data_IF_552426455043
#
_entry.id   IF_552426455043
#
_cell.length_a   1.000
_cell.length_b   1.000
_cell.length_c   1.000
_cell.angle_alpha   90.00
_cell.angle_beta   90.00
_cell.angle_gamma   90.00
#
_symmetry.space_group_name_H-M   'P 1'
#
loop_
_entity.id
_entity.type
_entity.pdbx_description
1 polymer ?
#
# COMPACT_ATOMS: atom_id res chain seq x y z
N UNK A 1 -39.09 10.55 10.27
CA UNK A 1 -37.77 10.34 10.38
C UNK A 1 -37.31 10.62 8.92
N UNK A 2 -36.86 11.59 8.70
CA UNK A 2 -36.25 11.60 7.45
C UNK A 2 -34.41 10.76 7.50
N UNK A 3 -34.87 10.74 6.39
CA UNK A 3 -33.62 9.52 6.01
C UNK A 3 -32.18 10.56 6.13
N UNK A 4 -31.00 10.08 6.61
CA UNK A 4 -30.08 10.36 6.33
C UNK A 4 -29.41 10.14 5.19
N UNK A 5 -29.56 10.46 4.10
CA UNK A 5 -28.81 10.41 2.58
C UNK A 5 -27.31 10.38 3.40
N UNK A 6 -26.64 8.90 3.63
CA UNK A 6 -25.61 8.59 3.54
C UNK A 6 -25.16 8.87 1.92
N UNK A 7 -24.63 10.17 1.71
CA UNK A 7 -23.97 10.86 0.62
C UNK A 7 -22.84 9.33 0.57
N UNK A 8 -23.27 8.88 -0.41
CA UNK A 8 -21.83 7.93 -0.72
C UNK A 8 -20.51 8.30 -0.76
N UNK A 9 -19.32 8.41 -0.27
CA UNK A 9 -18.44 8.83 -1.19
C UNK A 9 -17.86 8.79 -2.81
N UNK A 10 -18.53 9.72 -3.31
CA UNK A 10 -18.94 9.72 -4.84
C UNK A 10 -17.34 10.32 -5.13
N UNK A 11 -16.59 10.40 -4.14
CA UNK A 11 -15.34 10.88 -5.04
C UNK A 11 -14.10 9.79 -4.34
N UNK A 12 -14.29 8.36 -5.19
CA UNK A 12 -12.89 7.45 -4.75
C UNK A 12 -12.16 7.57 -5.78
N UNK A 13 -12.42 8.68 -6.80
CA UNK A 13 -11.57 9.03 -8.20
C UNK A 13 -11.06 10.70 -7.56
N UNK A 14 -9.76 10.15 -7.54
CA UNK A 14 -8.97 12.04 -7.17
C UNK A 14 -9.10 12.64 -8.49
N UNK A 15 -9.13 12.35 -9.58
CA UNK A 15 -8.89 12.53 -10.81
C UNK A 15 -10.36 13.26 -11.35
N UNK A 16 -11.45 12.46 -10.88
CA UNK A 16 -12.78 12.90 -10.81
C UNK A 16 -12.46 14.31 -10.51
N UNK A 17 -12.35 13.99 -9.04
CA UNK A 17 -12.49 15.09 -7.62
C UNK A 17 -11.75 16.37 -8.05
N UNK A 18 -10.53 16.20 -8.91
CA UNK A 18 -10.16 17.39 -9.32
C UNK A 18 -10.81 18.50 -10.63
N UNK A 19 -11.69 17.49 -11.24
CA UNK A 19 -12.04 17.86 -11.94
C UNK A 19 -12.85 19.20 -11.34
N UNK A 20 -14.40 18.79 -10.31
CA UNK A 20 -15.14 18.69 -9.81
C UNK A 20 -14.93 20.23 -8.75
N UNK A 21 -14.02 19.77 -8.07
CA UNK A 21 -13.14 20.70 -6.80
C UNK A 21 -12.22 21.25 -7.24
N UNK A 22 -11.97 22.91 -7.59
CA UNK A 22 -10.92 23.78 -8.19
C UNK A 22 -9.97 23.67 -7.29
N UNK A 23 -10.54 23.74 -5.44
CA UNK A 23 -9.36 24.11 -4.45
C UNK A 23 -8.63 23.34 -4.27
N UNK A 24 -9.13 21.78 -4.15
CA UNK A 24 -8.55 20.89 -3.92
C UNK A 24 -7.71 20.32 -5.32
N UNK A 25 -7.68 20.48 -6.44
CA UNK A 25 -7.05 20.46 -8.02
C UNK A 25 -5.95 21.23 -7.41
N UNK A 26 -6.22 22.95 -6.70
CA UNK A 26 -5.07 23.97 -6.45
C UNK A 26 -3.83 23.10 -5.49
N UNK A 27 -4.71 22.87 -4.24
CA UNK A 27 -3.99 22.20 -3.03
C UNK A 27 -3.06 20.90 -3.52
N UNK A 28 -3.69 19.98 -4.86
CA UNK A 28 -2.95 18.67 -4.80
C UNK A 28 -1.66 19.39 -5.91
N UNK A 29 -2.02 20.36 -7.09
CA UNK A 29 -1.31 20.86 -7.80
C UNK A 29 0.23 22.10 -7.01
N UNK A 30 -0.25 22.71 -5.75
CA UNK A 30 0.70 23.01 -5.05
C UNK A 30 1.58 22.27 -4.38
N UNK A 31 1.44 20.89 -3.99
CA UNK A 31 1.85 19.53 -3.38
C UNK A 31 2.82 19.03 -4.57
N UNK A 32 2.15 18.68 -5.46
CA UNK A 32 3.50 17.94 -6.33
C UNK A 32 4.47 18.37 -6.69
N UNK A 33 5.63 17.39 -6.40
CA UNK A 33 6.56 17.53 -6.83
C UNK A 33 7.13 16.74 -8.06
N UNK A 34 6.63 16.00 -8.45
CA UNK A 34 6.65 15.08 -9.61
C UNK A 34 6.80 15.76 -11.20
N UNK A 35 7.40 14.90 -11.71
CA UNK A 35 7.78 15.23 -13.36
C UNK A 35 6.19 14.81 -14.52
N UNK A 36 5.53 14.15 -13.41
CA UNK A 36 4.32 13.93 -14.62
C UNK A 36 3.16 15.40 -14.45
N UNK A 37 2.43 15.69 -15.83
CA UNK A 37 1.44 16.39 -15.64
C UNK A 37 0.30 15.98 -14.70
N UNK A 38 -0.20 16.89 -13.76
CA UNK A 38 -0.55 16.38 -12.87
C UNK A 38 -2.08 15.40 -13.20
N UNK A 39 -2.58 16.53 -14.02
CA UNK A 39 -4.02 15.84 -14.60
C UNK A 39 -3.86 14.10 -15.31
N UNK A 40 -3.02 14.28 -15.77
CA UNK A 40 -2.32 12.61 -16.21
C UNK A 40 -2.13 12.10 -14.83
N UNK A 41 -1.31 12.24 -14.09
CA UNK A 41 -0.75 11.78 -13.19
C UNK A 41 -1.92 11.10 -11.99
N UNK A 42 -3.26 11.99 -12.15
CA UNK A 42 -4.32 11.76 -11.37
C UNK A 42 -5.04 10.58 -11.88
N UNK A 43 -5.47 10.49 -13.34
CA UNK A 43 -5.58 9.81 -14.20
C UNK A 43 -5.46 8.39 -13.85
N UNK A 44 -4.14 8.10 -13.99
CA UNK A 44 -3.28 6.64 -14.49
C UNK A 44 -2.98 6.24 -12.57
N UNK A 45 -3.81 6.88 -11.42
CA UNK A 45 -3.60 6.04 -10.17
C UNK A 45 -5.17 4.95 -10.39
N UNK A 46 -6.21 5.14 -11.44
CA UNK A 46 -7.39 4.92 -11.39
C UNK A 46 -7.29 3.81 -12.47
N UNK A 47 -6.72 4.72 -14.09
CA UNK A 47 -6.61 3.82 -15.23
C UNK A 47 -4.94 3.81 -15.48
N UNK A 48 -4.34 2.88 -15.10
CA UNK A 48 -2.42 2.57 -15.29
C UNK A 48 -2.79 2.42 -16.44
N UNK A 49 -3.51 1.34 -17.31
CA UNK A 49 -3.17 0.81 -19.03
C UNK A 49 -3.47 2.08 -19.65
N UNK A 50 -4.67 3.01 -19.08
CA UNK A 50 -5.37 3.77 -20.59
C UNK A 50 -4.65 5.03 -21.04
N UNK A 51 -4.25 5.29 -22.31
CA UNK A 51 -3.99 6.78 -22.71
C UNK A 51 -4.69 7.86 -21.48
N UNK A 52 -3.85 8.73 -21.10
CA UNK A 52 -4.37 10.05 -20.38
C UNK A 52 -5.51 10.62 -21.34
N UNK A 53 -6.62 12.10 -20.78
CA UNK A 53 -7.23 12.46 -21.54
C UNK A 53 -6.73 13.75 -22.17
N UNK A 54 -5.17 13.78 -21.94
CA UNK A 54 -4.55 14.95 -22.82
C UNK A 54 -4.02 13.82 -24.02
N UNK A 55 -4.14 12.43 -24.41
CA UNK A 55 -3.65 11.50 -25.46
C UNK A 55 -2.23 11.29 -25.19
N UNK A 56 -1.74 11.45 -24.22
CA UNK A 56 -0.44 11.23 -23.31
C UNK A 56 -0.53 9.62 -23.22
N UNK A 57 0.30 8.89 -23.91
CA UNK A 57 0.13 7.15 -23.42
C UNK A 57 0.62 6.97 -21.91
N UNK A 58 -0.16 6.07 -21.21
CA UNK A 58 0.36 5.52 -20.04
C UNK A 58 1.81 4.89 -19.81
N UNK A 59 2.53 5.19 -18.80
CA UNK A 59 3.76 4.80 -18.46
C UNK A 59 3.61 3.13 -18.39
N UNK A 60 3.02 2.42 -17.49
CA UNK A 60 2.52 1.44 -17.66
C UNK A 60 2.93 0.45 -18.83
N UNK A 61 1.59 1.22 -19.49
CA UNK A 61 1.67 0.40 -21.43
C UNK A 61 2.71 0.74 -22.15
N UNK A 62 3.57 2.05 -21.57
CA UNK A 62 5.14 2.08 -22.17
C UNK A 62 6.21 0.88 -22.05
N UNK A 63 6.19 0.53 -20.62
CA UNK A 63 6.48 0.02 -19.73
C UNK A 63 6.57 -1.59 -20.59
N UNK A 64 5.73 -2.04 -20.68
CA UNK A 64 5.27 -3.25 -21.63
C UNK A 64 5.40 -3.48 -22.79
N UNK A 65 5.35 -2.44 -22.77
CA UNK A 65 5.85 -2.58 -24.73
C UNK A 65 7.06 -2.58 -24.88
N UNK A 66 8.26 -1.83 -23.96
CA UNK A 66 9.78 -2.26 -23.69
C UNK A 66 9.64 -3.29 -23.03
N UNK A 67 9.05 -4.18 -22.65
CA UNK A 67 9.48 -5.19 -21.54
C UNK A 67 9.24 -6.61 -23.06
N UNK A 68 8.31 -6.10 -23.79
CA UNK A 68 7.66 -6.88 -24.97
C UNK A 68 8.98 -6.79 -25.93
N UNK A 69 9.65 -6.03 -25.96
CA UNK A 69 10.44 -5.63 -26.69
C UNK A 69 12.05 -6.69 -26.68
N UNK A 70 11.78 -6.67 -25.26
CA UNK A 70 13.27 -7.30 -24.62
C UNK A 70 13.03 -9.37 -24.73
N UNK A 71 11.81 -8.97 -24.62
CA UNK A 71 11.30 -10.81 -25.02
C UNK A 71 11.17 -11.39 -26.44
N UNK A 72 10.57 -10.43 -27.53
CA UNK A 72 10.78 -10.90 -28.77
C UNK A 72 11.63 -12.09 -29.11
N UNK A 73 10.73 -12.75 -29.56
CA UNK A 73 11.44 -14.04 -30.15
C UNK A 73 12.98 -14.07 -31.12
N UNK A 74 12.41 -12.55 -31.77
CA UNK A 74 14.08 -12.26 -32.79
C UNK A 74 15.34 -12.30 -32.11
N UNK A 75 15.37 -12.23 -31.01
CA UNK A 75 16.65 -12.35 -30.31
C UNK A 75 17.82 -10.85 -29.73
N UNK A 76 17.62 -10.27 -30.91
CA UNK A 76 18.55 -8.84 -31.07
C UNK A 76 18.47 -7.84 -29.74
N UNK A 77 16.89 -8.31 -28.83
CA UNK A 77 17.20 -7.45 -28.36
C UNK A 77 16.96 -7.87 -26.58
N UNK A 78 17.91 -9.12 -26.62
CA UNK A 78 17.71 -9.66 -25.33
C UNK A 78 19.33 -9.53 -24.64
N UNK A 79 19.62 -8.70 -25.96
CA UNK A 79 21.63 -8.17 -25.17
C UNK A 79 21.46 -6.75 -25.33
N UNK A 80 20.12 -5.62 -25.37
CA UNK A 80 20.97 -4.62 -25.67
C UNK A 80 20.26 -3.84 -24.53
N UNK A 81 21.43 -3.55 -24.00
CA UNK A 81 21.19 -2.70 -22.56
C UNK A 81 21.20 -1.70 -22.66
N UNK A 82 20.86 -0.79 -23.69
CA UNK A 82 19.91 0.22 -23.83
C UNK A 82 18.40 0.15 -23.51
N UNK A 83 18.03 -0.96 -24.11
CA UNK A 83 16.36 -1.16 -23.76
C UNK A 83 16.37 -1.73 -21.96
N UNK A 84 17.40 -2.65 -21.83
CA UNK A 84 17.54 -2.78 -19.97
C UNK A 84 17.52 -1.67 -19.53
N UNK A 85 18.04 -0.53 -19.79
CA UNK A 85 18.47 0.91 -19.00
C UNK A 85 16.95 1.65 -18.94
N UNK A 86 16.63 1.63 -20.23
CA UNK A 86 15.36 1.93 -20.59
C UNK A 86 13.90 1.43 -19.36
N UNK A 87 14.30 0.51 -19.38
CA UNK A 87 13.12 -0.25 -18.69
C UNK A 87 13.28 0.09 -17.45
N UNK A 88 14.33 0.15 -16.64
CA UNK A 88 14.69 0.49 -15.06
C UNK A 88 14.60 1.66 -15.25
N UNK A 89 14.90 2.86 -15.90
CA UNK A 89 14.78 4.17 -15.94
C UNK A 89 13.45 4.79 -15.72
N UNK A 90 12.25 4.02 -16.78
CA UNK A 90 10.70 3.88 -16.47
C UNK A 90 10.47 3.22 -15.26
N UNK A 91 10.66 2.57 -14.49
CA UNK A 91 10.62 1.83 -13.68
C UNK A 91 10.43 2.89 -12.32
N UNK A 92 11.85 3.12 -12.19
CA UNK A 92 12.43 4.49 -11.09
C UNK A 92 11.28 5.36 -11.44
N UNK A 93 10.94 5.94 -13.01
CA UNK A 93 10.25 7.20 -12.87
C UNK A 93 8.98 7.08 -12.61
N UNK A 94 8.28 5.74 -12.84
CA UNK A 94 7.15 5.89 -11.90
C UNK A 94 6.69 5.40 -10.70
N UNK A 95 7.83 4.60 -9.88
CA UNK A 95 7.63 4.38 -8.75
C UNK A 95 7.61 5.99 -7.60
N UNK A 96 8.90 6.74 -8.35
CA UNK A 96 9.24 8.42 -7.73
C UNK A 96 7.37 9.30 -8.32
N UNK A 97 6.99 9.17 -9.13
CA UNK A 97 6.05 9.80 -9.34
C UNK A 97 4.80 9.74 -8.70
N UNK A 98 4.27 8.03 -8.46
CA UNK A 98 3.36 7.64 -7.46
C UNK A 98 3.66 7.99 -5.99
N UNK A 99 4.50 7.94 -5.65
CA UNK A 99 5.23 8.30 -4.11
C UNK A 99 4.59 10.34 -4.05
N UNK A 100 5.23 11.25 -5.17
CA UNK A 100 4.60 12.44 -5.15
C UNK A 100 3.26 12.61 -5.28
N UNK A 101 2.66 11.83 -5.97
CA UNK A 101 1.12 12.07 -6.48
C UNK A 101 0.45 11.48 -5.04
N UNK A 102 1.01 10.58 -4.32
CA UNK A 102 0.20 10.19 -2.94
C UNK A 102 0.42 11.00 -1.73
N UNK A 103 1.77 11.70 -1.68
CA UNK A 103 2.19 12.99 -0.95
C UNK A 103 1.20 14.00 -1.20
N UNK A 104 0.94 14.78 -2.52
CA UNK A 104 0.17 15.47 -2.45
C UNK A 104 -1.05 15.36 -2.45
N UNK A 105 -1.56 14.28 -2.68
CA UNK A 105 -3.41 14.01 -2.33
C UNK A 105 -3.40 14.24 -0.56
N UNK A 106 -2.17 13.38 -0.09
CA UNK A 106 -2.36 13.70 1.57
C UNK A 106 -1.78 14.80 1.49
N UNK A 107 -1.55 15.87 1.37
CA UNK A 107 -1.22 17.48 1.45
C UNK A 107 -2.75 17.77 1.65
N UNK A 108 -3.24 17.65 0.19
CA UNK A 108 -4.62 18.14 -0.07
C UNK A 108 -5.49 18.03 0.99
N UNK A 109 -5.74 16.34 1.03
CA UNK A 109 -6.75 15.94 2.06
C UNK A 109 -6.61 16.52 3.40
N UNK A 110 -5.12 16.59 3.92
CA UNK A 110 -4.92 17.73 5.46
C UNK A 110 -5.90 19.14 5.67
N UNK A 111 -5.57 19.56 4.21
CA UNK A 111 -5.77 20.94 4.36
C UNK A 111 -7.22 21.04 4.19
N UNK A 112 -7.95 20.66 3.32
CA UNK A 112 -9.30 20.67 3.40
C UNK A 112 -10.05 20.09 5.06
N UNK A 113 -9.01 19.10 5.66
CA UNK A 113 -9.60 18.93 7.34
C UNK A 113 -9.29 19.87 8.20
N UNK A 114 -8.27 21.26 7.60
CA UNK A 114 -8.00 21.81 9.16
C UNK A 114 -8.47 23.36 8.36
N UNK A 115 -9.20 23.43 6.97
CA UNK A 115 -10.42 24.80 7.22
C UNK A 115 -11.29 24.12 7.26
N UNK A 116 -11.98 22.94 7.11
CA UNK A 116 -13.64 22.42 7.65
C UNK A 116 -13.13 22.90 9.59
N UNK A 117 -12.32 22.58 10.21
CA UNK A 117 -11.96 22.44 11.36
C UNK A 117 -12.25 23.83 12.29
N UNK A 118 -11.61 24.83 11.29
CA UNK A 118 -11.25 26.26 11.36
C UNK A 118 -12.51 27.32 11.41
N UNK A 119 -13.76 26.60 10.17
CA UNK A 119 -15.01 27.29 9.77
C UNK A 119 -16.05 26.97 11.05
N UNK A 120 -15.94 25.79 11.73
CA UNK A 120 -17.00 25.52 12.63
C UNK A 120 -16.60 26.40 13.66
N UNK A 121 -15.11 26.52 14.24
CA UNK A 121 -14.51 26.90 15.62
C UNK A 121 -15.23 28.49 15.30
N UNK A 122 -14.71 28.97 14.08
CA UNK A 122 -15.65 30.44 14.04
C UNK A 122 -17.13 30.94 14.19
N UNK A 123 -17.74 29.86 13.34
CA UNK A 123 -19.29 29.68 13.81
C UNK A 123 -19.41 29.59 14.96
N UNK A 124 -18.68 28.53 16.33
CA UNK A 124 -19.15 28.70 17.72
C UNK A 124 -18.92 29.89 18.62
N UNK A 125 -18.07 30.48 18.12
CA UNK A 125 -17.28 31.69 18.88
C UNK A 125 -18.21 33.01 18.76
N UNK A 126 -18.95 33.42 17.51
CA UNK A 126 -19.71 33.79 16.99
C UNK A 126 -21.32 33.12 17.28
N UNK A 127 -21.65 32.16 17.72
CA UNK A 127 -23.02 32.23 18.57
C UNK A 127 -22.98 32.24 20.18
N UNK A 128 -21.94 32.36 20.42
CA UNK A 128 -21.63 32.60 22.19
C UNK A 128 -21.23 34.01 22.40
N UNK A 129 -20.81 34.65 21.64
CA UNK A 129 -20.87 36.19 21.74
C UNK A 129 -21.81 36.82 21.81
N UNK A 130 -23.01 36.57 20.91
CA UNK A 130 -24.28 37.24 20.53
C UNK A 130 -25.26 37.10 21.98
N UNK A 131 -25.16 36.89 23.49
CA UNK A 131 -26.02 36.97 24.60
C UNK A 131 -25.74 38.66 25.43
N UNK A 132 -24.94 39.51 24.90
CA UNK A 132 -24.48 40.65 25.99
C UNK A 132 -24.82 42.19 25.42
N UNK A 133 -26.35 42.54 24.85
CA UNK A 133 -26.60 43.73 25.27
C UNK A 133 -25.87 45.42 24.78
N UNK A 134 -27.12 45.94 23.77
CA UNK A 134 -26.80 47.41 24.24
C UNK A 134 -26.02 48.13 23.11
N UNK A 135 -26.85 48.49 22.07
CA UNK A 135 -27.29 50.01 21.83
C UNK A 135 -26.26 50.69 20.90
N UNK A 136 -26.93 51.15 19.68
CA UNK A 136 -26.28 52.20 19.12
C UNK A 136 -25.26 52.35 18.44
N UNK A 137 -24.95 52.07 16.87
CA UNK A 137 -24.91 53.15 15.47
C UNK A 137 -25.24 52.66 14.66
N UNK A 138 -25.67 53.24 13.75
CA UNK A 138 -25.75 53.19 12.21
C UNK A 138 -24.25 52.99 11.57
N UNK A 139 -23.84 52.17 10.55
CA UNK A 139 -22.89 52.82 9.76
C UNK A 139 -23.78 52.66 8.31
N UNK A 140 -22.83 53.89 7.37
CA UNK A 140 -23.51 54.06 6.12
C UNK A 140 -22.99 53.16 5.25
N UNK A 141 -24.20 52.66 4.37
CA UNK A 141 -23.87 52.44 2.75
C UNK A 141 -22.87 53.31 2.16
N UNK A 142 -21.64 51.89 1.96
CA UNK A 142 -20.95 52.13 0.85
C UNK A 142 -20.90 50.99 0.05
N UNK A 143 -21.65 51.83 -1.12
CA UNK A 143 -21.70 50.76 -2.44
C UNK A 143 -20.29 50.93 -2.77
N UNK A 144 -19.61 49.15 -2.83
CA UNK A 144 -18.43 49.55 -3.43
C UNK A 144 -18.55 48.33 -4.70
N UNK A 145 -18.73 49.46 -6.19
CA UNK A 145 -18.86 48.74 -7.27
C UNK A 145 -17.49 48.35 -7.67
N UNK A 146 -17.38 47.36 -7.93
CA UNK A 146 -15.83 46.46 -8.23
C UNK A 146 -16.97 45.31 -9.14
N UNK A 147 -16.71 45.51 -10.24
CA UNK A 147 -16.79 44.37 -10.80
C UNK A 147 -15.76 43.29 -11.49
N UNK A 148 -16.03 41.58 -11.13
CA UNK A 148 -15.18 41.59 -11.88
C UNK A 148 -14.04 41.09 -13.23
N UNK A 149 -13.59 41.87 -13.72
CA UNK A 149 -13.04 41.69 -14.71
C UNK A 149 -11.86 40.71 -14.74
N UNK A 150 -12.38 39.70 -15.65
CA UNK A 150 -11.62 38.78 -16.15
C UNK A 150 -10.97 38.94 -17.26
N UNK A 151 -10.00 39.77 -17.36
CA UNK A 151 -9.15 39.67 -18.83
C UNK A 151 -8.11 38.66 -18.85
N UNK A 152 -8.53 37.83 -19.97
CA UNK A 152 -7.90 37.25 -21.15
C UNK A 152 -6.29 37.53 -20.55
N UNK A 153 -5.55 36.46 -20.29
CA UNK A 153 -3.91 36.14 -19.72
C UNK A 153 -3.80 35.47 -21.39
N UNK A 154 -3.19 36.19 -21.92
CA UNK A 154 -2.65 34.68 -23.43
C UNK A 154 -1.62 34.92 -23.10
N UNK A 155 -1.01 33.36 -22.77
CA UNK A 155 0.52 32.76 -22.95
C UNK A 155 0.80 32.41 -24.12
N UNK A 156 1.51 32.68 -24.78
CA UNK A 156 2.06 32.43 -26.14
C UNK A 156 2.14 31.49 -26.84
N UNK A 157 2.18 30.65 -27.32
CA UNK A 157 3.22 29.41 -28.09
C UNK A 157 4.29 30.33 -28.48
N UNK A 158 5.35 29.39 -27.82
CA UNK A 158 6.50 29.80 -28.70
C UNK A 158 7.20 28.49 -28.81
N UNK A 159 7.67 28.26 -29.83
CA UNK A 159 7.98 26.92 -30.61
C UNK A 159 10.01 27.06 -30.67
N UNK A 160 10.10 25.99 -29.60
CA UNK A 160 11.76 26.00 -29.52
C UNK A 160 12.02 24.34 -29.68
N UNK A 161 12.22 24.13 -30.93
CA UNK A 161 13.14 22.91 -31.09
C UNK A 161 14.14 23.57 -31.11
N UNK A 162 15.18 22.85 -30.50
CA UNK A 162 16.53 22.20 -30.83
C UNK A 162 16.89 21.04 -29.74
N UNK A 163 17.80 20.33 -30.68
CA UNK A 163 18.46 19.08 -30.45
C UNK A 163 18.98 19.37 -29.31
N UNK A 164 20.26 17.92 -28.23
CA UNK A 164 21.30 17.44 -28.21
C UNK A 164 21.63 17.93 -27.03
N UNK A 165 22.67 17.00 -25.50
CA UNK A 165 23.72 17.64 -25.17
C UNK A 165 23.52 16.15 -24.43
N UNK A 166 24.60 16.03 -24.19
CA UNK A 166 25.41 14.47 -23.18
C UNK A 166 26.34 15.12 -22.06
N UNK A 167 25.92 14.32 -20.67
CA UNK A 167 26.66 14.48 -19.92
C UNK A 167 27.12 16.06 -18.63
N UNK A 168 26.45 16.09 -17.08
CA UNK A 168 27.59 15.43 -16.14
C UNK A 168 26.95 15.31 -15.25
N UNK A 169 27.96 15.06 -13.94
CA UNK A 169 27.25 14.29 -12.93
C UNK A 169 27.65 15.12 -11.57
N UNK A 170 27.32 14.20 -10.08
CA UNK A 170 27.79 14.48 -9.25
C UNK A 170 26.53 15.08 -8.07
N UNK A 171 26.56 14.46 -6.93
CA UNK A 171 26.87 13.11 -5.91
C UNK A 171 26.09 13.72 -4.57
N UNK A 172 26.33 12.68 -3.63
CA UNK A 172 25.94 13.03 -1.88
C UNK A 172 24.43 12.94 -1.94
N UNK A 173 23.72 12.21 -0.77
CA UNK A 173 24.66 11.45 0.10
C UNK A 173 23.81 10.41 1.16
N UNK A 174 24.80 9.91 1.85
CA UNK A 174 24.49 8.91 3.11
C UNK A 174 23.13 9.51 4.22
N UNK A 175 22.62 8.82 4.66
CA UNK A 175 22.15 8.93 5.75
C UNK A 175 21.65 7.77 6.92
N UNK A 176 23.06 8.05 7.33
CA UNK A 176 23.15 7.10 9.01
C UNK A 176 21.94 7.50 9.95
N UNK A 177 21.28 6.97 10.66
CA UNK A 177 21.05 7.44 12.01
C UNK A 177 19.62 6.62 12.92
N UNK A 178 19.63 5.91 13.37
CA UNK A 178 19.54 5.36 14.82
C UNK A 178 19.07 6.31 15.24
N UNK A 179 18.44 5.91 16.28
CA UNK A 179 17.68 6.51 17.55
C UNK A 179 16.94 5.47 18.36
N UNK A 180 17.17 4.32 19.52
CA UNK A 180 17.32 5.15 20.89
C UNK A 180 16.01 4.80 21.39
N UNK A 181 15.60 3.39 22.34
CA UNK A 181 14.72 3.60 23.79
C UNK A 181 14.62 1.83 24.14
N UNK A 182 15.59 1.38 24.96
CA UNK A 182 15.33 1.44 26.27
C UNK A 182 14.28 0.88 27.29
N UNK A 183 15.04 -0.27 28.44
CA UNK A 183 14.50 -0.38 29.49
C UNK A 183 12.74 -1.06 29.30
N UNK A 184 12.99 -1.87 30.32
CA UNK A 184 11.49 -2.66 30.77
C UNK A 184 11.84 -3.99 31.48
N UNK A 185 12.41 -4.77 32.62
CA UNK A 185 12.76 -5.48 33.11
C UNK A 185 10.91 -5.66 33.80
N UNK A 186 10.47 -6.53 33.51
CA UNK A 186 9.34 -7.49 34.86
C UNK A 186 9.64 -9.04 34.76
N UNK A 187 10.02 -9.75 36.35
CA UNK A 187 9.78 -11.20 36.25
C UNK A 187 8.36 -11.36 36.95
N UNK A 188 7.65 -12.45 36.39
CA UNK A 188 6.55 -12.93 36.57
C UNK A 188 6.27 -14.34 36.83
N UNK A 189 6.34 -15.39 37.87
CA UNK A 189 6.20 -16.78 37.75
C UNK A 189 5.30 -17.55 36.88
N UNK A 190 5.62 -18.56 36.69
CA UNK A 190 4.30 -19.50 36.19
C UNK A 190 3.21 -20.28 37.50
N UNK A 191 2.13 -20.65 37.33
CA UNK A 191 2.58 -22.22 37.76
C UNK A 191 1.91 -23.38 36.45
N UNK A 192 1.79 -24.51 36.50
CA UNK A 192 0.94 -25.55 36.49
C UNK A 192 0.26 -25.77 37.26
N UNK A 193 -0.61 -26.37 37.73
CA UNK A 193 -0.87 -28.30 37.01
C UNK A 193 -2.34 -29.09 36.43
N UNK A 194 -2.08 -29.78 35.64
CA UNK A 194 -2.79 -30.86 35.80
C UNK A 194 -3.82 -31.24 35.73
N UNK A 195 -4.76 -31.90 35.30
CA UNK A 195 -6.05 -32.54 35.25
C UNK A 195 -6.70 -32.98 33.82
N UNK A 196 -6.29 -34.69 33.54
CA UNK A 196 -6.63 -35.70 32.94
C UNK A 196 -7.71 -36.55 33.42
N UNK A 197 -8.58 -36.36 33.24
CA UNK A 197 -9.17 -38.10 32.89
C UNK A 197 -10.15 -38.32 31.73
N UNK A 198 -9.36 -39.39 30.75
CA UNK A 198 -10.48 -39.97 29.79
C UNK A 198 -11.21 -41.13 30.72
N UNK A 199 -12.81 -41.30 30.28
CA UNK A 199 -12.66 -42.40 28.89
C UNK A 199 -14.19 -42.00 28.43
N UNK A 200 -14.29 -42.66 27.16
CA UNK A 200 -15.37 -43.18 25.84
C UNK A 200 -16.45 -44.16 26.13
N UNK A 201 -17.44 -43.89 26.34
CA UNK A 201 -17.69 -44.17 23.91
C UNK A 201 -19.58 -43.49 23.72
N UNK A 202 -19.28 -43.27 22.82
CA UNK A 202 -21.18 -43.50 21.88
C UNK A 202 -21.66 -41.87 21.75
N UNK A 203 -21.31 -41.00 20.66
CA UNK A 203 -22.45 -40.83 20.26
C UNK A 203 -21.42 -39.75 18.60
N UNK A 204 -21.70 -40.52 17.67
CA UNK A 204 -21.14 -39.51 16.28
C UNK A 204 -22.11 -38.50 16.37
N UNK A 205 -21.59 -37.46 16.34
CA UNK A 205 -22.14 -36.26 16.12
C UNK A 205 -20.86 -35.76 15.51
N UNK A 206 -20.57 -35.94 14.00
CA UNK A 206 -20.05 -35.06 12.99
C UNK A 206 -20.54 -33.62 12.88
N UNK A 207 -19.98 -32.95 13.66
CA UNK A 207 -20.34 -31.43 13.53
C UNK A 207 -19.27 -30.86 13.38
N UNK A 208 -18.65 -31.40 12.23
CA UNK A 208 -17.67 -30.58 11.86
C UNK A 208 -18.15 -29.27 11.60
N UNK A 209 -17.95 -28.15 12.53
CA UNK A 209 -18.62 -26.77 12.45
C UNK A 209 -17.19 -26.39 11.45
N UNK A 210 -17.93 -26.16 9.80
CA UNK A 210 -16.75 -25.46 9.36
C UNK A 210 -16.74 -23.63 9.74
N UNK A 211 -15.63 -23.49 9.93
CA UNK A 211 -15.78 -22.37 10.82
C UNK A 211 -14.71 -21.36 10.16
N UNK A 212 -16.13 -20.38 9.12
CA UNK A 212 -15.74 -19.33 8.16
C UNK A 212 -13.94 -18.80 8.62
N UNK A 213 -13.49 -18.52 7.51
CA UNK A 213 -12.08 -18.25 7.64
C UNK A 213 -12.07 -16.36 7.89
N UNK A 214 -12.90 -16.16 8.26
CA UNK A 214 -13.40 -14.49 8.85
C UNK A 214 -13.10 -14.62 10.39
N UNK A 215 -13.75 -15.76 11.02
CA UNK A 215 -13.65 -16.27 12.76
C UNK A 215 -11.80 -15.21 12.79
N UNK A 216 -10.69 -16.00 12.15
CA UNK A 216 -9.42 -15.75 12.65
C UNK A 216 -9.13 -13.95 13.43
N UNK A 217 -10.14 -12.74 12.24
CA UNK A 217 -10.45 -11.35 12.87
C UNK A 217 -11.02 -11.12 14.38
N UNK A 218 -11.66 -12.64 14.75
CA UNK A 218 -12.27 -12.35 16.45
C UNK A 218 -11.22 -12.15 17.28
N UNK A 219 -10.33 -12.85 16.96
CA UNK A 219 -9.04 -12.61 17.56
C UNK A 219 -8.92 -11.71 17.76
N UNK A 220 -8.36 -11.18 19.09
CA UNK A 220 -7.50 -9.89 19.53
C UNK A 220 -6.14 -10.07 19.08
N UNK A 221 -5.67 -9.39 17.99
CA UNK A 221 -3.94 -8.90 17.61
C UNK A 221 -2.77 -8.89 18.67
N UNK A 222 -1.85 -9.15 18.34
CA UNK A 222 -1.28 -9.44 19.25
C UNK A 222 0.53 -8.96 18.39
N UNK A 223 1.29 -8.97 19.74
CA UNK A 223 2.69 -7.70 18.73
C UNK A 223 2.74 -9.20 17.42
N UNK A 224 3.11 -10.43 17.27
CA UNK A 224 3.14 -10.62 16.16
C UNK A 224 2.44 -10.31 14.69
N UNK A 225 1.23 -10.31 15.41
CA UNK A 225 0.27 -9.91 13.92
C UNK A 225 0.45 -8.34 13.03
N UNK A 226 1.32 -7.73 13.81
CA UNK A 226 1.64 -6.77 13.29
C UNK A 226 3.21 -7.00 12.41
N UNK A 227 2.77 -6.57 10.84
CA UNK A 227 3.78 -6.70 9.88
C UNK A 227 5.19 -5.32 10.09
N UNK A 228 6.22 -5.87 10.38
CA UNK A 228 7.44 -4.78 10.26
C UNK A 228 7.32 -4.42 9.12
N UNK A 229 7.07 -4.78 7.75
CA UNK A 229 6.69 -4.26 6.41
C UNK A 229 5.58 -3.23 6.85
N UNK A 230 5.67 -1.83 6.23
CA UNK A 230 4.95 -0.78 6.00
C UNK A 230 3.76 -1.61 4.61
N UNK A 231 2.45 -1.71 4.55
CA UNK A 231 1.60 -2.17 3.75
C UNK A 231 0.65 -1.20 3.17
N UNK A 232 1.29 0.44 3.49
CA UNK A 232 0.40 1.68 3.06
C UNK A 232 -1.07 1.37 3.51
N UNK A 233 -1.91 1.56 2.79
CA UNK A 233 -3.33 2.02 2.80
C UNK A 233 -4.26 0.90 2.48
N UNK A 234 -3.31 -0.17 1.70
CA UNK A 234 -4.06 -1.25 1.74
C UNK A 234 -5.38 -2.40 2.09
N UNK A 235 -4.33 -2.54 3.13
CA UNK A 235 -4.88 -3.10 4.20
C UNK A 235 -5.70 -2.21 5.64
N UNK A 236 -6.04 -2.90 6.54
CA UNK A 236 -6.62 -2.48 7.71
C UNK A 236 -5.32 -3.02 8.52
N UNK A 237 -5.15 -1.91 8.90
CA UNK A 237 -3.99 -2.07 10.10
C UNK A 237 -4.11 -3.41 11.51
N UNK A 238 -5.30 -3.37 11.95
CA UNK A 238 -5.51 -3.93 13.07
C UNK A 238 -6.44 -5.14 12.79
N UNK A 239 -6.12 -5.51 11.09
CA UNK A 239 -6.89 -6.96 11.02
C UNK A 239 -5.88 -7.68 10.68
N UNK A 240 -4.77 -7.25 10.95
CA UNK A 240 -3.84 -8.37 10.86
C UNK A 240 -3.53 -9.38 11.49
N UNK A 241 -3.92 -10.83 11.12
CA UNK A 241 -3.47 -12.05 11.90
C UNK A 241 -2.45 -12.83 10.93
N UNK A 242 -0.79 -13.26 12.41
CA UNK A 242 0.09 -14.08 11.78
C UNK A 242 -0.42 -15.88 11.61
N UNK A 243 -0.36 -16.29 10.83
CA UNK A 243 -0.35 -17.50 10.20
C UNK A 243 0.60 -18.65 10.43
N UNK A 244 2.01 -17.70 10.00
CA UNK A 244 2.95 -18.59 9.79
C UNK A 244 4.32 -18.07 9.09
N UNK A 245 5.33 -18.70 9.03
CA UNK A 245 6.02 -18.31 8.57
C UNK A 245 7.17 -19.51 7.40
N UNK A 246 7.98 -19.00 5.93
CA UNK A 246 7.98 -19.49 5.22
C UNK A 246 9.59 -19.95 5.82
N UNK A 247 9.98 -19.22 6.51
CA UNK A 247 11.11 -19.93 7.04
C UNK A 247 10.80 -21.31 8.54
N UNK A 248 11.68 -22.04 8.33
CA UNK A 248 11.53 -23.33 9.55
C UNK A 248 11.76 -23.25 11.35
N UNK A 249 11.58 -21.63 11.38
CA UNK A 249 11.96 -21.23 12.73
C UNK A 249 11.06 -22.60 13.73
N UNK A 250 11.56 -22.66 14.71
CA UNK A 250 11.19 -23.54 14.88
C UNK A 250 10.54 -23.01 16.93
N UNK A 251 11.12 -21.98 16.76
CA UNK A 251 10.48 -21.03 18.16
C UNK A 251 8.99 -20.18 18.03
N UNK A 252 7.83 -20.65 18.53
CA UNK A 252 6.44 -20.23 18.31
C UNK A 252 6.76 -18.56 18.57
N UNK A 253 7.48 -18.40 19.27
CA UNK A 253 7.52 -16.88 19.72
C UNK A 253 7.78 -15.92 18.40
N UNK A 254 9.16 -16.08 17.90
CA UNK A 254 9.26 -15.48 16.47
C UNK A 254 8.61 -15.20 15.72
N UNK A 255 8.60 -14.17 14.95
CA UNK A 255 8.16 -13.63 13.63
C UNK A 255 8.96 -14.20 12.52
N UNK A 256 9.22 -15.18 11.36
CA UNK A 256 10.36 -15.82 11.19
C UNK A 256 10.24 -14.69 10.04
N UNK A 257 11.41 -14.76 8.91
CA UNK A 257 11.92 -14.32 8.42
C UNK A 257 11.59 -13.75 7.17
N UNK A 258 10.48 -14.60 6.59
CA UNK A 258 9.21 -13.94 5.57
C UNK A 258 7.95 -14.40 6.19
N UNK A 259 7.18 -14.14 6.81
CA UNK A 259 5.91 -13.92 7.82
C UNK A 259 4.90 -14.37 6.08
N UNK A 260 4.35 -15.29 6.65
CA UNK A 260 2.38 -14.25 6.41
C UNK A 260 0.98 -14.39 7.01
N UNK A 261 0.59 -13.65 6.60
CA UNK A 261 -1.01 -13.47 7.44
C UNK A 261 -2.03 -13.29 6.38
N UNK A 262 -3.35 -13.32 7.38
CA UNK A 262 -4.19 -12.98 6.95
C UNK A 262 -4.57 -11.69 7.57
N UNK A 263 -5.28 -10.99 6.32
CA UNK A 263 -5.48 -9.52 6.44
C UNK A 263 -7.04 -9.21 6.10
N UNK A 264 -8.19 -8.04 6.28
CA UNK A 264 -8.60 -7.47 5.60
C UNK A 264 -7.73 -6.33 4.57
N UNK A 265 -8.82 -6.40 3.80
CA UNK A 265 -8.34 -5.24 2.54
C UNK A 265 -9.48 -4.06 3.16
N UNK A 266 -9.39 -2.76 2.51
CA UNK A 266 -9.77 -1.88 2.64
C UNK A 266 -11.02 -1.75 2.03
N UNK A 267 -11.55 -2.80 1.27
CA UNK A 267 -12.62 -3.06 0.70
C UNK A 267 -13.29 -4.12 1.32
N UNK A 268 -12.76 -4.27 2.55
CA UNK A 268 -13.63 -5.49 3.41
C UNK A 268 -13.40 -7.08 2.47
N UNK A 269 -12.09 -7.51 1.84
CA UNK A 269 -11.82 -8.83 1.03
C UNK A 269 -11.18 -9.54 1.90
N UNK A 270 -11.06 -10.80 2.24
CA UNK A 270 -10.10 -11.22 3.50
C UNK A 270 -8.87 -11.91 2.46
N UNK A 271 -7.52 -11.79 2.64
CA UNK A 271 -6.90 -12.00 2.00
C UNK A 271 -5.68 -12.58 2.81
N UNK A 272 -4.68 -13.25 2.03
CA UNK A 272 -3.95 -14.30 2.12
C UNK A 272 -2.35 -13.24 1.84
N UNK A 273 -1.55 -12.53 3.26
CA UNK A 273 -0.72 -11.62 2.33
C UNK A 273 0.60 -12.51 2.75
N UNK A 274 1.60 -12.43 1.91
CA UNK A 274 2.91 -12.97 2.70
C UNK A 274 4.02 -11.55 2.27
N UNK A 275 4.93 -11.76 3.05
CA UNK A 275 6.51 -10.56 3.19
C UNK A 275 7.62 -11.18 3.08
N UNK A 276 8.10 -11.35 1.85
CA UNK A 276 9.16 -11.13 1.19
C UNK A 276 10.13 -11.45 1.87
N UNK A 277 11.68 -11.69 2.24
CA UNK A 277 12.68 -10.82 2.77
C UNK A 277 13.20 -9.76 1.80
N UNK A 278 13.14 -10.10 0.54
CA UNK A 278 13.74 -8.66 -0.23
C UNK A 278 12.35 -7.45 -0.38
N UNK A 279 11.74 -7.30 0.93
CA UNK A 279 10.83 -5.78 1.24
C UNK A 279 9.38 -6.74 0.54
N UNK A 280 8.79 -4.95 0.53
CA UNK A 280 7.06 -5.38 0.23
C UNK A 280 6.18 -6.58 0.85
N UNK A 281 5.20 -6.99 -0.05
CA UNK A 281 4.21 -7.96 -0.03
C UNK A 281 3.66 -8.03 -1.19
N UNK A 282 3.55 -9.69 -1.35
CA UNK A 282 2.35 -9.96 -2.21
C UNK A 282 1.29 -10.62 -1.45
N UNK A 283 -0.08 -10.48 -2.30
CA UNK A 283 -1.28 -10.79 -1.40
C UNK A 283 -2.17 -11.38 -2.52
N UNK A 284 -3.61 -12.44 -2.06
CA UNK A 284 -4.31 -12.75 -2.88
C UNK A 284 -5.56 -12.56 -1.94
N UNK A 285 -6.50 -11.98 -2.40
CA UNK A 285 -7.85 -11.86 -1.78
C UNK A 285 -9.35 -12.33 -2.66
N UNK A 286 -10.01 -12.57 -1.59
CA UNK A 286 -11.92 -13.02 -2.00
C UNK A 286 -12.52 -12.48 -0.66
N UNK A 287 -13.70 -12.11 -1.46
CA UNK A 287 -14.88 -11.78 -0.50
C UNK A 287 -15.01 -13.02 0.11
N UNK A 288 -15.75 -12.52 1.17
CA UNK A 288 -15.91 -13.61 2.11
C UNK A 288 -16.98 -14.83 1.23
N UNK A 289 -18.21 -14.04 0.84
CA UNK A 289 -19.12 -14.73 -0.21
C UNK A 289 -18.52 -15.53 -1.18
N UNK A 290 -17.37 -15.22 -1.50
CA UNK A 290 -16.74 -15.93 -2.91
C UNK A 290 -15.72 -16.49 -2.35
N UNK A 291 -15.10 -16.91 -1.11
CA UNK A 291 -13.74 -17.63 -0.77
C UNK A 291 -13.93 -18.64 -1.18
N UNK A 292 -12.40 -19.13 -1.84
CA UNK A 292 -12.78 -20.68 -2.72
C UNK A 292 -12.48 -21.60 -1.88
N UNK A 293 -13.23 -22.79 -2.13
CA UNK A 293 -13.46 -23.81 -1.43
C UNK A 293 -12.11 -24.71 -1.35
N UNK A 294 -11.09 -24.40 -2.50
CA UNK A 294 -9.65 -24.51 -2.03
C UNK A 294 -9.24 -24.23 -1.59
N UNK A 295 -9.19 -23.13 -0.69
CA UNK A 295 -8.86 -22.44 0.03
C UNK A 295 -7.91 -20.57 -1.22
N UNK A 296 -7.68 -20.05 0.05
CA UNK A 296 -6.51 -18.73 -0.69
C UNK A 296 -5.51 -19.36 -1.49
N UNK A 297 -4.65 -19.29 -2.45
CA UNK A 297 -2.84 -19.75 -2.47
C UNK A 297 -2.68 -18.45 -2.90
N UNK A 298 -1.60 -18.42 -2.50
CA UNK A 298 -0.44 -17.61 -2.50
C UNK A 298 0.99 -18.29 -3.07
N UNK A 299 2.05 -18.00 -4.07
CA UNK A 299 2.84 -17.97 -4.80
C UNK A 299 4.11 -17.22 -4.66
N UNK A 300 5.45 -17.08 -4.34
CA UNK A 300 6.30 -16.40 -4.46
C UNK A 300 7.50 -16.83 -4.32
N UNK A 301 8.73 -16.39 -4.79
CA UNK A 301 9.89 -16.34 -4.52
C UNK A 301 10.86 -16.08 -3.67
N UNK A 302 11.11 -16.22 -2.44
CA UNK A 302 12.27 -15.92 -1.48
C UNK A 302 13.29 -16.73 -1.21
N UNK A 303 14.48 -15.75 -0.50
CA UNK A 303 15.47 -16.50 0.13
C UNK A 303 15.21 -17.40 0.97
N UNK A 304 15.64 -18.63 1.40
CA UNK A 304 15.10 -19.04 2.95
C UNK A 304 16.56 -19.91 3.40
N UNK A 305 16.60 -19.62 4.84
CA UNK A 305 17.54 -19.73 5.59
C UNK A 305 17.31 -21.35 6.09
N UNK A 306 17.96 -22.08 4.78
CA UNK A 306 18.05 -23.75 5.38
C UNK A 306 19.37 -24.06 6.79
N UNK A 307 19.38 -24.57 7.68
CA UNK A 307 20.11 -24.97 8.97
C UNK A 307 20.25 -26.61 8.61
N UNK A 308 21.80 -26.99 8.35
CA UNK A 308 22.04 -28.14 7.95
C UNK A 308 22.97 -28.42 8.77
N UNK A 309 23.42 -29.69 9.05
CA UNK A 309 24.42 -30.34 10.20
C UNK A 309 26.16 -29.75 9.90
N UNK A 310 25.83 -29.07 8.76
CA UNK A 310 27.34 -28.64 7.92
C UNK A 310 27.52 -26.93 8.30
N UNK A 311 26.19 -26.32 8.41
CA UNK A 311 26.02 -25.01 8.52
C UNK A 311 25.17 -24.24 8.24
N UNK A 312 24.58 -22.79 8.00
CA UNK A 312 23.50 -22.40 7.29
C UNK A 312 23.88 -21.99 5.82
N UNK A 313 22.83 -22.18 4.83
CA UNK A 313 22.62 -22.24 3.48
C UNK A 313 21.39 -20.94 3.19
N UNK A 314 21.90 -20.37 1.87
CA UNK A 314 20.95 -19.53 1.68
C UNK A 314 20.37 -20.79 0.13
N UNK A 315 18.94 -20.97 0.10
CA UNK A 315 18.55 -21.20 -0.50
C UNK A 315 17.35 -20.40 -1.19
N UNK A 316 17.60 -20.19 -2.54
CA UNK A 316 16.93 -19.40 -3.43
C UNK A 316 15.58 -20.33 -4.00
N UNK A 317 13.82 -20.25 -3.29
CA UNK A 317 13.34 -21.01 -3.73
C UNK A 317 11.43 -20.32 -3.84
N UNK A 318 10.80 -21.50 -4.30
CA UNK A 318 9.60 -21.04 -4.49
C UNK A 318 8.66 -21.29 -3.55
N UNK A 319 7.77 -20.80 -2.76
CA UNK A 319 7.29 -20.79 -1.71
C UNK A 319 5.76 -20.88 -2.38
N UNK A 320 4.92 -21.91 -1.88
CA UNK A 320 3.24 -21.59 -1.58
C UNK A 320 2.64 -22.10 -0.43
N UNK A 321 1.92 -20.69 -0.02
CA UNK A 321 0.84 -21.18 1.45
C UNK A 321 -0.41 -21.18 0.91
N UNK A 322 -1.56 -21.78 1.07
CA UNK A 322 -2.89 -22.50 0.64
C UNK A 322 -3.71 -22.10 2.27
N UNK A 323 -4.52 -21.16 2.35
CA UNK A 323 -4.92 -20.70 4.03
C UNK A 323 -6.30 -21.60 3.17
N UNK A 324 -6.94 -22.30 3.64
CA UNK A 324 -8.07 -23.31 3.43
C UNK A 324 -9.65 -22.61 3.90
N UNK A 325 -10.48 -23.25 3.62
CA UNK A 325 -12.10 -22.44 4.24
C UNK A 325 -12.27 -22.73 5.29
N UNK A 326 -11.38 -24.00 5.81
CA UNK A 326 -11.41 -24.48 7.59
C UNK A 326 -10.48 -24.11 8.46
N UNK A 327 -9.62 -22.68 8.03
CA UNK A 327 -8.80 -22.16 8.79
C UNK A 327 -7.19 -22.90 8.21
N UNK A 328 -7.55 -24.12 8.04
CA UNK A 328 -6.40 -24.66 7.49
C UNK A 328 -5.30 -24.54 6.73
N UNK A 329 -3.88 -24.41 7.14
CA UNK A 329 -2.83 -24.10 6.78
C UNK A 329 -1.89 -24.71 5.60
N UNK A 330 -1.49 -25.08 4.71
CA UNK A 330 -0.45 -25.72 3.78
C UNK A 330 0.50 -24.54 3.79
N UNK A 331 1.56 -24.83 3.81
CA UNK A 331 2.37 -24.79 3.07
C UNK A 331 3.61 -25.15 2.30
N UNK A 332 4.78 -25.55 1.24
CA UNK A 332 5.79 -25.76 0.63
C UNK A 332 6.63 -25.10 0.51
N UNK A 333 7.46 -25.58 0.11
CA UNK A 333 9.06 -24.92 -0.25
C UNK A 333 9.88 -25.65 -1.19
N UNK A 334 10.35 -25.23 -2.42
CA UNK A 334 10.90 -26.00 -3.87
C UNK A 334 12.18 -25.07 -4.06
N UNK A 335 13.27 -25.66 -2.98
CA UNK A 335 14.52 -24.95 -3.02
C UNK A 335 15.08 -25.36 -4.53
N UNK A 336 15.93 -24.16 -5.44
CA UNK A 336 16.89 -24.43 -6.75
C UNK A 336 18.22 -24.68 -5.83
N UNK A 337 18.93 -25.45 -6.02
CA UNK A 337 20.55 -25.45 -5.99
C UNK A 337 20.97 -24.06 -6.82
N UNK A 338 21.51 -23.33 -5.99
CA UNK A 338 21.92 -22.02 -6.36
C UNK A 338 23.70 -22.14 -7.28
N UNK A 339 23.56 -21.93 -7.92
CA UNK A 339 24.70 -22.55 -9.58
C UNK A 339 26.43 -22.05 -8.65
N UNK A 340 26.30 -21.55 -7.70
CA UNK A 340 27.23 -20.73 -6.78
C UNK A 340 28.19 -21.66 -5.94
N UNK A 341 27.72 -22.46 -5.30
CA UNK A 341 28.27 -23.72 -4.50
C UNK A 341 28.56 -24.65 -5.28
N UNK A 342 29.00 -25.09 -6.66
CA UNK A 342 29.70 -25.69 -6.87
C UNK A 342 31.18 -25.35 -7.00
N UNK A 343 32.36 -25.01 -6.34
CA UNK A 343 33.39 -24.55 -5.96
C UNK A 343 33.67 -26.24 -6.15
N UNK A 344 35.10 -26.24 -7.54
CA UNK A 344 35.63 -27.51 -7.79
C UNK A 344 36.72 -27.80 -6.69
N UNK A 345 36.29 -28.62 -5.90
CA UNK A 345 37.69 -29.34 -5.17
C UNK A 345 38.61 -29.66 -6.12
N UNK A 346 39.74 -28.95 -6.13
CA UNK A 346 40.81 -29.58 -7.43
C UNK A 346 41.69 -30.08 -6.30
#
# INVERSE_FOLDING_TARGET
>A
MRGVSLAGNRHDDPYERALENPDFAAAVAAAHTGAWRLPDALWWEWHPEDPAPSGTPSPIATLRALQRRVFAADGDAAGDAVVAEAVRGLEAEIAAERLAIAEALRAANAQEIGASATVVASTFDELVGSAAGEDALEPEVVESDRAPQWLSGRFGRRHWLLAGGILLAVAIGVILGSQLGAAGLVSGAAPTPSGTPSPSPAASIATVSSESPSMIFLREQTPKDIPLVSTGTVFQADSFRYLGSADWSENPNEVGISPYYAALSTSHMTCLVAMPESGGYVSTCALESGFPSAGLRLYWESNAVMHSETGVSQVLGDFVVVWELDGGLSAEFRGRPTSSDVVAEG
#
